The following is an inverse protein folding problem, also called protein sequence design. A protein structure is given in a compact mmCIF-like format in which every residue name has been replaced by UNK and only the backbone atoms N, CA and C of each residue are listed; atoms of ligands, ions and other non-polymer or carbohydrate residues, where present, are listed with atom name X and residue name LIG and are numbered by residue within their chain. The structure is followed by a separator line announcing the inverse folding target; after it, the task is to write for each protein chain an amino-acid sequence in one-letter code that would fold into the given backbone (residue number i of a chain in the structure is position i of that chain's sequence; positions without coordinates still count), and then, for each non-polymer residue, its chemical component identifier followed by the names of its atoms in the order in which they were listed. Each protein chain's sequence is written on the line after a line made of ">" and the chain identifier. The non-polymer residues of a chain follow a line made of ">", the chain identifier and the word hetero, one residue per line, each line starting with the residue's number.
data_IF_658678797716
#
_entry.id   IF_658678797716
#
_cell.length_a   1.000
_cell.length_b   1.000
_cell.length_c   1.000
_cell.angle_alpha   90.00
_cell.angle_beta   90.00
_cell.angle_gamma   90.00
#
_symmetry.space_group_name_H-M   'P 1'
#
loop_
_entity.id
_entity.type
_entity.pdbx_description
1 polymer ?
#
# COMPACT_ATOMS: atom_id res chain seq x y z
N UNK A 1 16.62 12.00 5.05
CA UNK A 1 16.86 10.93 3.82
C UNK A 1 15.13 11.66 3.20
N UNK A 2 14.24 10.88 3.85
CA UNK A 2 12.87 11.25 3.89
C UNK A 2 12.04 12.60 2.90
N UNK A 3 12.41 13.62 4.13
CA UNK A 3 12.07 14.53 4.05
C UNK A 3 13.14 15.59 2.92
N UNK A 4 14.49 14.61 2.67
CA UNK A 4 15.13 15.39 1.64
C UNK A 4 15.09 15.06 0.16
N UNK A 5 13.92 13.74 0.12
CA UNK A 5 13.31 12.84 -0.29
C UNK A 5 11.70 13.69 -1.28
N UNK A 6 11.28 14.72 -0.29
CA UNK A 6 10.12 15.69 -0.11
C UNK A 6 8.88 14.88 -0.03
N UNK A 7 9.46 13.43 1.39
CA UNK A 7 8.29 12.95 2.11
C UNK A 7 8.61 13.90 3.41
N UNK A 8 6.67 14.21 3.50
CA UNK A 8 6.59 14.78 4.78
C UNK A 8 6.14 14.00 5.63
N UNK A 9 5.38 13.25 5.25
CA UNK A 9 4.05 12.26 6.02
C UNK A 9 5.02 11.08 5.59
N UNK A 10 4.78 10.06 6.84
CA UNK A 10 4.69 8.75 7.12
C UNK A 10 4.57 7.84 7.79
N UNK A 11 3.18 6.69 6.98
CA UNK A 11 2.36 5.87 7.83
C UNK A 11 3.59 4.69 8.27
N UNK A 12 3.52 4.81 9.42
CA UNK A 12 4.49 3.53 9.87
C UNK A 12 3.66 2.17 9.81
N UNK A 13 4.16 1.00 9.17
CA UNK A 13 3.23 -0.13 8.62
C UNK A 13 3.68 -1.42 9.32
N UNK A 14 4.09 -1.71 10.54
CA UNK A 14 4.80 -2.99 11.12
C UNK A 14 3.39 -3.89 10.59
N UNK A 15 4.64 -5.58 10.30
CA UNK A 15 3.61 -6.30 9.93
C UNK A 15 2.47 -6.70 11.32
N UNK A 16 1.38 -7.10 10.99
CA UNK A 16 0.55 -7.88 11.68
C UNK A 16 0.10 -9.66 11.00
N UNK A 17 1.18 -10.30 11.13
CA UNK A 17 1.08 -11.71 11.03
C UNK A 17 0.93 -12.85 12.18
N UNK A 18 1.87 -14.03 11.73
CA UNK A 18 1.85 -15.50 12.47
C UNK A 18 3.21 -15.09 13.34
N UNK A 19 4.11 -14.29 12.89
CA UNK A 19 5.33 -13.80 13.37
C UNK A 19 5.56 -12.92 14.47
N UNK A 20 4.80 -11.52 13.76
CA UNK A 20 4.90 -10.64 14.40
C UNK A 20 3.32 -10.39 14.62
N UNK A 21 3.15 -10.38 16.33
CA UNK A 21 1.96 -10.00 17.08
C UNK A 21 1.86 -8.24 16.66
N UNK A 22 0.56 -7.82 16.13
CA UNK A 22 0.46 -6.52 16.23
C UNK A 22 -0.31 -6.20 17.44
N UNK A 23 0.65 -5.49 17.90
CA UNK A 23 -0.05 -4.91 19.37
C UNK A 23 -0.37 -3.05 19.10
N UNK A 24 -1.72 -2.41 18.90
CA UNK A 24 -1.71 -1.38 18.76
C UNK A 24 -1.36 -0.19 19.79
N UNK A 25 -1.73 -0.29 20.94
CA UNK A 25 -1.56 0.66 22.26
C UNK A 25 0.05 0.58 22.64
N UNK A 26 1.05 -0.57 22.37
CA UNK A 26 2.40 -0.23 22.31
C UNK A 26 3.04 -0.20 21.31
N UNK A 27 2.30 -0.21 19.89
CA UNK A 27 3.09 0.87 18.41
C UNK A 27 3.10 2.07 18.70
N UNK A 28 1.76 2.82 19.15
CA UNK A 28 1.34 3.80 19.21
C UNK A 28 2.63 4.44 20.32
N UNK A 29 2.73 3.90 21.65
CA UNK A 29 3.93 4.30 22.65
C UNK A 29 5.14 4.22 21.39
N UNK A 30 5.50 3.45 21.27
CA UNK A 30 6.53 3.63 20.23
C UNK A 30 6.97 4.40 19.00
N UNK A 31 5.84 4.86 18.20
CA UNK A 31 5.37 5.86 17.52
C UNK A 31 5.68 7.57 17.65
N UNK A 32 5.03 7.90 19.41
CA UNK A 32 5.04 8.79 20.50
C UNK A 32 6.37 9.26 20.58
N UNK A 33 7.55 7.86 20.75
CA UNK A 33 8.54 8.05 21.09
C UNK A 33 9.79 8.62 19.86
N UNK A 34 8.68 7.90 18.54
CA UNK A 34 9.48 7.94 17.14
C UNK A 34 10.08 9.53 17.55
N UNK A 35 8.27 10.25 17.29
CA UNK A 35 7.82 11.38 17.38
C UNK A 35 8.88 12.17 17.99
N UNK A 36 8.99 12.14 18.91
CA UNK A 36 10.08 12.60 19.50
C UNK A 36 11.58 13.27 20.05
N UNK A 37 11.37 12.13 18.54
CA UNK A 37 13.12 12.17 18.07
C UNK A 37 13.49 12.77 17.06
N UNK A 38 12.30 12.79 16.17
CA UNK A 38 12.64 12.98 14.70
C UNK A 38 12.06 14.41 14.35
N UNK A 39 11.00 15.12 15.42
CA UNK A 39 11.19 16.19 15.26
C UNK A 39 9.64 16.57 14.52
N UNK A 40 9.45 17.93 13.96
CA UNK A 40 8.10 18.53 13.57
C UNK A 40 7.93 17.94 11.76
N UNK A 41 9.21 17.33 11.38
CA UNK A 41 9.16 16.61 10.13
C UNK A 41 10.27 15.33 9.83
N UNK A 42 9.61 14.08 9.17
CA UNK A 42 8.32 14.05 8.75
C UNK A 42 7.27 13.76 10.10
N UNK A 43 5.51 14.23 9.48
CA UNK A 43 4.48 13.85 10.14
C UNK A 43 4.61 12.17 10.25
N UNK A 44 3.72 12.03 11.64
CA UNK A 44 3.90 10.20 11.43
C UNK A 44 2.85 9.49 11.95
N UNK A 45 2.27 8.57 11.29
CA UNK A 45 1.17 8.28 11.72
C UNK A 45 1.29 6.43 11.88
N UNK A 46 0.38 5.91 12.96
CA UNK A 46 -0.07 4.48 12.52
C UNK A 46 -0.68 3.84 11.72
N UNK A 47 -0.30 2.62 10.94
CA UNK A 47 -0.98 1.89 10.22
C UNK A 47 -0.46 0.41 10.53
N UNK A 48 -0.97 -0.54 9.98
CA UNK A 48 -0.71 -2.16 9.74
C UNK A 48 0.11 -2.42 8.11
N UNK A 49 1.01 -3.09 8.07
CA UNK A 49 0.74 -3.94 7.03
C UNK A 49 0.33 -5.21 7.45
N UNK A 50 -0.78 -5.69 6.65
CA UNK A 50 -1.85 -6.85 7.44
C UNK A 50 -1.52 -7.77 6.76
N UNK A 51 -1.20 -8.91 7.27
CA UNK A 51 -1.25 -9.84 6.22
C UNK A 51 -2.40 -10.85 5.96
N UNK A 52 -3.04 -11.09 5.08
CA UNK A 52 -4.38 -11.69 4.84
C UNK A 52 -4.32 -12.87 5.30
N UNK A 53 -4.71 -13.24 6.51
CA UNK A 53 -4.96 -15.27 6.98
C UNK A 53 -6.79 -15.05 7.60
N UNK A 54 -7.39 -16.34 7.10
CA UNK A 54 -8.33 -16.59 7.87
C UNK A 54 -8.81 -15.69 9.44
N UNK A 55 -7.56 -16.00 10.42
CA UNK A 55 -7.93 -15.45 11.50
C UNK A 55 -7.48 -14.27 11.89
N UNK A 56 -6.49 -13.05 10.84
CA UNK A 56 -6.33 -12.07 10.52
C UNK A 56 -7.87 -11.51 10.58
N UNK A 57 -8.22 -11.57 9.47
CA UNK A 57 -9.84 -11.34 8.60
C UNK A 57 -10.79 -11.35 9.63
N UNK A 58 -10.58 -12.65 10.74
CA UNK A 58 -11.71 -12.64 11.61
C UNK A 58 -11.92 -11.44 12.55
N UNK A 59 -10.74 -11.04 12.61
CA UNK A 59 -9.92 -10.10 13.93
C UNK A 59 -10.11 -8.73 13.66
N UNK A 60 -9.90 -8.54 12.52
CA UNK A 60 -10.29 -7.06 11.68
C UNK A 60 -11.56 -6.96 11.28
N UNK A 61 -12.25 -7.86 10.99
CA UNK A 61 -13.98 -7.88 11.30
C UNK A 61 -14.54 -7.37 12.82
N UNK A 62 -13.94 -7.64 13.34
CA UNK A 62 -14.55 -7.20 15.05
C UNK A 62 -14.41 -6.20 15.75
N UNK A 63 -12.82 -5.71 14.71
CA UNK A 63 -11.95 -4.74 15.58
C UNK A 63 -11.23 -4.04 14.34
N UNK A 64 -11.51 -3.24 13.43
CA UNK A 64 -11.43 -2.96 12.55
C UNK A 64 -10.02 -1.45 12.73
N UNK A 65 -10.50 -0.57 14.10
CA UNK A 65 -9.74 0.46 14.53
C UNK A 65 -8.25 -0.29 14.97
N UNK A 66 -8.31 -1.55 15.05
CA UNK A 66 -6.94 -1.82 15.37
C UNK A 66 -5.83 -1.97 14.29
N UNK A 67 -6.41 -2.03 13.51
CA UNK A 67 -5.33 -2.23 11.84
C UNK A 67 -5.40 -1.05 10.61
N UNK A 68 -6.37 -0.56 10.55
CA UNK A 68 -6.54 0.52 9.81
C UNK A 68 -5.64 2.09 10.10
N UNK A 69 -5.41 2.85 9.09
CA UNK A 69 -4.10 3.38 9.15
C UNK A 69 -4.81 4.77 9.87
N UNK A 70 -4.16 5.43 10.74
CA UNK A 70 -4.85 6.24 11.74
C UNK A 70 -6.22 6.02 12.15
N UNK A 71 -6.94 6.97 12.39
CA UNK A 71 -8.34 6.28 12.41
C UNK A 71 -9.39 6.84 11.35
N UNK A 72 -9.19 6.01 10.74
CA UNK A 72 -9.66 6.06 8.88
C UNK A 72 -10.24 4.59 8.61
N UNK A 73 -10.68 4.36 7.16
CA UNK A 73 -11.36 3.26 7.15
C UNK A 73 -10.10 2.81 5.91
N UNK A 74 -8.95 2.86 5.80
CA UNK A 74 -7.95 1.97 4.79
C UNK A 74 -7.05 1.18 5.83
N UNK A 75 -7.45 0.19 5.18
CA UNK A 75 -6.13 -1.19 5.70
C UNK A 75 -5.52 -1.24 4.45
N UNK A 76 -4.07 -1.46 4.63
CA UNK A 76 -2.95 -2.13 3.95
C UNK A 76 -3.45 -3.49 4.37
N UNK A 77 -3.34 -4.49 2.86
CA UNK A 77 -3.52 -5.83 3.17
C UNK A 77 -2.05 -6.53 2.43
N UNK A 78 -1.70 -6.85 2.97
CA UNK A 78 -0.50 -8.31 2.41
C UNK A 78 -0.72 -9.29 2.11
N UNK A 79 -0.60 -10.33 0.53
CA UNK A 79 -0.73 -11.51 0.55
C UNK A 79 0.43 -12.17 0.50
N UNK A 80 -0.05 -13.54 1.19
CA UNK A 80 1.09 -14.85 0.95
C UNK A 80 1.47 -14.74 0.04
N UNK A 81 3.00 -15.08 -0.21
CA UNK A 81 3.81 -15.82 -1.12
C UNK A 81 3.55 -17.07 -1.41
N UNK A 82 2.71 -17.73 -0.97
CA UNK A 82 2.81 -18.92 -1.20
C UNK A 82 2.11 -20.07 -1.82
N UNK A 83 0.21 -18.55 -1.16
CA UNK A 83 -0.83 -19.54 -1.50
C UNK A 83 -1.72 -18.68 -1.30
N UNK A 84 -2.37 -18.23 -2.44
CA UNK A 84 -3.45 -16.55 -1.99
C UNK A 84 -5.00 -17.40 -2.43
N UNK A 85 -5.80 -17.72 -1.89
CA UNK A 85 -7.35 -18.52 -1.80
C UNK A 85 -7.94 -18.21 -3.15
N UNK A 86 -9.06 -19.11 -3.74
CA UNK A 86 -9.47 -18.20 -4.53
C UNK A 86 -10.71 -17.13 -4.42
N UNK A 87 -11.37 -17.67 -3.30
CA UNK A 87 -12.24 -16.29 -2.15
C UNK A 87 -11.55 -15.12 -1.62
N UNK A 88 -10.32 -14.90 -2.42
CA UNK A 88 -9.98 -13.75 -1.37
C UNK A 88 -10.68 -12.29 -2.23
N UNK A 89 -11.98 -12.56 -3.19
CA UNK A 89 -12.33 -11.42 -3.34
C UNK A 89 -13.67 -11.56 -2.57
N UNK A 90 -13.80 -12.42 -2.16
CA UNK A 90 -14.96 -12.33 -1.03
C UNK A 90 -14.74 -11.50 0.42
N UNK A 91 -12.92 -11.78 0.39
CA UNK A 91 -12.55 -11.36 1.93
C UNK A 91 -12.63 -9.62 1.59
N UNK A 92 -12.27 -8.95 0.67
CA UNK A 92 -12.31 -7.71 0.16
C UNK A 92 -13.84 -7.06 0.02
N UNK A 93 -14.80 -8.13 -0.43
CA UNK A 93 -16.13 -7.66 -0.06
C UNK A 93 -16.70 -7.54 1.50
N UNK A 94 -16.10 -8.61 2.01
CA UNK A 94 -16.21 -8.72 3.33
C UNK A 94 -15.55 -7.31 4.61
N UNK A 95 -14.65 -6.74 3.54
CA UNK A 95 -13.94 -5.14 4.57
C UNK A 95 -14.88 -4.50 3.68
N UNK A 96 -15.55 -4.27 2.62
CA UNK A 96 -16.42 -3.38 2.30
C UNK A 96 -17.63 -2.85 2.78
N UNK A 97 -18.39 -4.49 2.90
CA UNK A 97 -19.06 -4.13 3.89
C UNK A 97 -19.03 -3.61 4.87
N UNK A 98 -17.60 -3.73 5.66
CA UNK A 98 -17.74 -2.91 7.02
C UNK A 98 -17.06 -1.44 6.87
N UNK A 99 -17.53 -1.14 5.56
CA UNK A 99 -16.94 0.76 5.19
C UNK A 99 -15.58 0.67 5.36
N UNK A 100 -14.78 -0.52 5.11
CA UNK A 100 -13.34 -0.85 4.75
C UNK A 100 -12.84 -0.70 3.64
N UNK A 101 -11.74 0.26 2.91
CA UNK A 101 -11.25 0.52 1.88
C UNK A 101 -9.93 -0.93 1.96
N UNK A 102 -9.53 -1.59 1.60
CA UNK A 102 -8.48 -2.09 1.20
C UNK A 102 -7.74 -1.91 0.32
N UNK A 103 -6.36 -1.60 0.80
CA UNK A 103 -5.27 -1.03 -0.12
C UNK A 103 -4.55 -2.34 0.03
N UNK A 104 -3.98 -3.01 -1.42
CA UNK A 104 -3.16 -4.48 -1.53
C UNK A 104 -1.76 -3.62 -1.96
N UNK A 105 -1.01 -4.51 -1.15
CA UNK A 105 0.50 -3.83 -1.04
C UNK A 105 1.12 -4.51 -1.95
N UNK A 106 2.45 -3.75 -2.38
CA UNK A 106 3.28 -4.21 -3.53
C UNK A 106 2.56 -5.63 -4.34
N UNK A 107 1.49 -5.80 -5.08
CA UNK A 107 1.06 -6.89 -5.90
C UNK A 107 2.31 -7.25 -6.71
N UNK A 108 3.06 -6.41 -7.81
CA UNK A 108 4.14 -6.41 -8.48
C UNK A 108 4.86 -7.23 -7.89
N UNK A 109 5.34 -7.45 -6.45
CA UNK A 109 6.32 -8.16 -5.65
C UNK A 109 5.87 -9.78 -5.78
N UNK A 110 4.49 -9.84 -6.10
CA UNK A 110 4.06 -11.46 -4.97
C UNK A 110 4.16 -12.19 -6.33
N UNK A 111 4.96 -13.20 -6.13
CA UNK A 111 4.95 -14.51 -7.00
C UNK A 111 4.33 -15.21 -8.12
N UNK A 112 3.07 -15.23 -7.22
CA UNK A 112 1.57 -15.69 -7.72
C UNK A 112 0.88 -14.76 -8.11
N UNK A 113 1.05 -13.62 -8.24
CA UNK A 113 0.09 -12.14 -9.08
C UNK A 113 1.44 -11.63 -10.32
N UNK A 114 2.50 -12.28 -9.84
CA UNK A 114 3.55 -11.73 -11.06
C UNK A 114 2.84 -13.20 -12.17
N UNK A 115 2.29 -14.16 -12.18
CA UNK A 115 2.05 -14.94 -13.34
C UNK A 115 0.70 -14.70 -13.90
N UNK A 116 -0.13 -13.78 -12.84
CA UNK A 116 -1.65 -13.71 -12.94
C UNK A 116 -2.09 -12.01 -12.69
N UNK A 117 -1.24 -11.28 -13.41
CA UNK A 117 -1.65 -9.11 -13.14
C UNK A 117 -3.08 -9.23 -12.74
N UNK A 118 -3.84 -10.04 -13.84
CA UNK A 118 -4.96 -9.57 -14.27
C UNK A 118 -5.62 -9.86 -13.03
N UNK A 119 -5.57 -10.85 -12.19
CA UNK A 119 -6.56 -11.14 -10.76
C UNK A 119 -6.38 -9.79 -9.91
N UNK A 120 -5.57 -8.60 -10.15
CA UNK A 120 -5.27 -7.36 -9.60
C UNK A 120 -6.47 -6.28 -9.88
N UNK A 121 -6.41 -6.29 -11.52
CA UNK A 121 -7.51 -5.79 -12.27
C UNK A 121 -9.19 -5.98 -11.75
N UNK A 122 -9.64 -7.12 -11.46
CA UNK A 122 -10.31 -7.61 -10.75
C UNK A 122 -10.73 -7.17 -9.53
N UNK A 123 -9.84 -7.09 -8.65
CA UNK A 123 -9.83 -6.12 -7.13
C UNK A 123 -10.01 -5.13 -6.97
N UNK A 124 -9.20 -4.11 -8.05
CA UNK A 124 -9.56 -2.62 -8.54
C UNK A 124 -11.14 -2.41 -8.65
N UNK A 125 -11.74 -3.34 -9.73
CA UNK A 125 -13.38 -3.14 -10.10
C UNK A 125 -14.06 -3.18 -8.97
N UNK A 126 -13.74 -4.03 -7.92
CA UNK A 126 -14.20 -4.44 -6.50
C UNK A 126 -14.03 -3.51 -5.40
N UNK A 127 -13.17 -2.35 -5.93
CA UNK A 127 -13.45 -1.09 -5.04
C UNK A 127 -11.69 -1.02 -4.11
N UNK A 128 -11.05 -2.67 -4.29
CA UNK A 128 -9.56 -2.66 -3.94
C UNK A 128 -8.66 -1.58 -4.33
N UNK A 129 -7.63 -0.57 -3.43
CA UNK A 129 -6.69 0.30 -3.84
C UNK A 129 -5.51 -0.34 -4.51
N UNK A 130 -4.73 -0.19 -5.02
CA UNK A 130 -3.25 -0.70 -5.01
C UNK A 130 -2.16 -0.41 -4.73
N UNK A 131 -1.26 -0.34 -4.03
CA UNK A 131 -0.18 0.05 -3.24
C UNK A 131 1.07 -0.35 -3.94
N UNK A 132 1.75 0.11 -4.83
CA UNK A 132 2.69 -0.40 -5.68
C UNK A 132 4.51 0.53 -4.85
N UNK A 133 5.44 -0.64 -5.12
CA UNK A 133 6.95 -0.19 -4.39
C UNK A 133 7.49 0.88 -5.40
N UNK A 134 7.59 1.92 -5.10
CA UNK A 134 8.43 2.95 -5.76
C UNK A 134 9.54 2.29 -6.57
N UNK A 135 10.33 1.88 -5.99
CA UNK A 135 11.49 1.00 -6.10
C UNK A 135 11.49 0.09 -7.30
N UNK A 136 10.04 -0.66 -7.44
CA UNK A 136 9.98 -1.34 -8.48
C UNK A 136 9.66 -1.12 -9.92
N UNK A 137 9.08 0.64 -10.02
CA UNK A 137 9.67 1.06 -11.49
C UNK A 137 10.66 1.69 -11.76
N UNK A 138 12.00 1.74 -10.90
CA UNK A 138 13.17 2.00 -10.90
C UNK A 138 13.78 0.61 -11.75
N UNK A 139 13.36 -0.01 -11.45
CA UNK A 139 14.28 -1.40 -11.49
C UNK A 139 15.10 -2.44 -10.34
N UNK A 140 14.92 -2.01 -8.97
CA UNK A 140 15.65 -2.45 -7.79
C UNK A 140 15.17 -3.63 -7.25
N UNK A 141 14.12 -4.13 -7.71
CA UNK A 141 13.34 -5.49 -7.46
C UNK A 141 13.51 -6.05 -8.56
N UNK A 142 14.52 -6.20 -10.00
CA UNK A 142 14.33 -7.07 -10.68
C UNK A 142 13.10 -6.94 -12.17
N UNK A 143 13.23 -6.94 -13.31
CA UNK A 143 12.64 -6.99 -14.24
C UNK A 143 11.80 -7.45 -14.29
N UNK A 144 10.95 -9.01 -13.80
CA UNK A 144 10.36 -9.21 -13.77
C UNK A 144 9.26 -8.30 -13.28
N UNK A 145 9.96 -7.70 -11.85
CA UNK A 145 8.76 -6.98 -10.97
C UNK A 145 8.66 -5.39 -10.91
N UNK A 146 9.47 -4.98 -12.21
CA UNK A 146 9.71 -3.88 -12.42
C UNK A 146 8.32 -3.74 -13.99
N UNK A 147 8.31 -5.19 -14.49
CA UNK A 147 7.16 -5.49 -15.68
C UNK A 147 6.23 -5.71 -15.40
N UNK A 148 5.35 -6.37 -13.89
CA UNK A 148 4.02 -5.80 -13.61
C UNK A 148 3.71 -4.56 -13.02
N UNK A 149 4.97 -3.92 -12.65
CA UNK A 149 4.55 -2.24 -11.54
C UNK A 149 4.12 -1.80 -12.93
N UNK A 150 4.72 -1.65 -14.24
CA UNK A 150 5.11 -0.99 -15.69
C UNK A 150 3.42 -1.22 -16.14
N UNK A 151 3.25 -2.41 -16.08
CA UNK A 151 2.01 -3.05 -16.66
C UNK A 151 0.83 -2.87 -16.01
N UNK A 152 0.95 -2.55 -14.81
CA UNK A 152 -0.20 -2.44 -13.79
C UNK A 152 -0.61 -0.57 -14.03
N UNK A 153 0.76 0.17 -14.11
CA UNK A 153 -0.01 1.49 -14.52
C UNK A 153 0.04 1.87 -15.92
N UNK A 154 0.09 1.09 -16.81
CA UNK A 154 -0.21 1.36 -18.15
C UNK A 154 -1.69 0.72 -18.20
N UNK A 155 -2.23 0.02 -17.25
CA UNK A 155 -4.15 -0.64 -17.49
C UNK A 155 -4.53 0.46 -16.13
N UNK A 156 -4.32 1.70 -15.77
CA UNK A 156 -4.64 2.52 -14.70
C UNK A 156 -4.97 1.65 -13.94
N UNK A 157 -4.37 0.67 -13.33
CA UNK A 157 -4.39 -0.16 -11.43
C UNK A 157 -4.33 0.32 -10.76
N UNK A 158 -3.24 1.41 -10.91
CA UNK A 158 -2.07 1.81 -9.77
C UNK A 158 -3.20 3.01 -8.91
N UNK A 159 -3.20 2.96 -7.07
CA UNK A 159 -3.84 4.03 -7.05
C UNK A 159 -2.80 4.80 -6.01
N UNK A 160 -1.18 4.30 -5.51
CA UNK A 160 -0.23 4.73 -4.31
C UNK A 160 0.66 4.29 -5.03
N UNK A 161 1.78 5.04 -4.79
CA UNK A 161 3.05 4.58 -4.68
C UNK A 161 3.68 4.92 -3.24
N UNK A 162 4.58 3.75 -2.55
CA UNK A 162 4.87 3.86 -1.41
C UNK A 162 6.46 3.74 -1.79
N UNK A 163 7.04 3.74 -0.88
CA UNK A 163 9.02 3.52 -0.43
C UNK A 163 8.44 2.07 -0.14
N UNK A 164 8.05 1.86 0.86
CA UNK A 164 8.01 0.29 1.53
C UNK A 164 9.37 0.04 2.22
N UNK A 165 10.10 1.21 2.34
CA UNK A 165 11.08 1.46 2.98
C UNK A 165 11.59 0.26 4.68
N UNK A 166 12.85 -0.04 4.27
CA UNK A 166 13.56 -0.69 5.95
C UNK A 166 14.69 -0.40 6.57
N UNK A 167 15.52 0.67 5.33
CA UNK A 167 16.68 0.72 5.94
C UNK A 167 17.25 1.96 5.32
N UNK A 168 18.54 2.41 5.61
CA UNK A 168 19.26 3.68 5.00
C UNK A 168 20.11 2.98 3.94
N UNK A 169 20.18 2.06 3.34
CA UNK A 169 21.25 1.49 2.72
C UNK A 169 20.82 0.72 1.48
N UNK A 170 19.73 -0.24 1.31
CA UNK A 170 19.09 -1.31 0.63
C UNK A 170 17.61 -1.12 0.01
N UNK A 171 16.50 -0.80 1.19
CA UNK A 171 15.51 -0.11 0.99
C UNK A 171 15.37 1.12 1.50
N UNK A 172 15.19 2.24 0.83
CA UNK A 172 15.19 3.71 1.47
C UNK A 172 14.14 4.44 1.30
N UNK A 173 14.09 5.26 2.09
CA UNK A 173 12.38 5.85 2.18
C UNK A 173 12.71 7.15 0.94
N UNK A 174 12.54 6.48 -0.58
CA UNK A 174 12.71 7.40 -1.80
C UNK A 174 11.69 7.43 -2.61
N UNK A 175 10.57 7.76 -2.69
CA UNK A 175 9.81 8.07 -3.41
C UNK A 175 9.63 8.86 -4.79
N UNK A 176 10.35 9.93 -5.06
CA UNK A 176 10.92 10.92 -6.37
C UNK A 176 11.52 9.85 -7.33
N UNK A 177 12.36 9.15 -7.71
CA UNK A 177 12.62 8.19 -8.45
C UNK A 177 11.59 7.53 -9.00
N UNK A 178 10.86 7.12 -8.46
CA UNK A 178 9.52 6.26 -8.59
C UNK A 178 8.45 6.88 -9.23
N UNK A 179 8.49 8.05 -8.51
CA UNK A 179 7.22 9.21 -9.24
C UNK A 179 7.92 9.13 -10.67
N UNK A 180 9.19 10.19 -10.47
CA UNK A 180 9.56 10.89 -11.96
C UNK A 180 9.37 9.31 -13.31
N UNK A 181 10.05 8.10 -13.08
CA UNK A 181 9.34 7.08 -13.62
C UNK A 181 8.01 6.50 -13.67
N UNK A 182 7.39 6.74 -13.26
CA UNK A 182 5.46 6.60 -13.41
C UNK A 182 5.28 7.92 -14.52
N UNK A 183 5.59 9.13 -14.09
CA UNK A 183 5.22 10.10 -15.03
C UNK A 183 5.94 10.19 -16.81
N UNK A 184 6.74 9.39 -16.60
CA UNK A 184 7.22 8.85 -18.39
C UNK A 184 6.44 7.69 -18.74
N UNK A 185 5.57 7.44 -17.94
CA UNK A 185 4.55 6.13 -18.20
C UNK A 185 3.22 7.06 -18.22
N UNK A 186 2.49 7.58 -17.26
CA UNK A 186 0.94 7.62 -16.97
C UNK A 186 1.09 9.52 -17.23
N UNK A 187 2.15 10.14 -17.41
CA UNK A 187 1.94 11.46 -17.20
C UNK A 187 1.97 12.26 -15.86
N UNK A 188 2.39 13.38 -15.57
CA UNK A 188 3.19 14.02 -14.10
C UNK A 188 1.78 14.28 -13.26
N UNK A 189 0.41 14.56 -13.92
CA UNK A 189 -0.55 14.85 -13.47
C UNK A 189 -0.98 13.45 -12.46
N UNK A 190 -0.78 12.07 -12.90
CA UNK A 190 -1.38 10.92 -12.49
C UNK A 190 -0.07 10.17 -11.54
N UNK A 191 1.46 10.44 -11.93
CA UNK A 191 2.18 10.56 -10.92
C UNK A 191 2.27 11.27 -9.82
N UNK A 192 1.93 11.95 -9.71
CA UNK A 192 1.74 13.60 -8.51
C UNK A 192 0.12 12.58 -7.59
N UNK A 193 -0.50 12.52 -8.32
CA UNK A 193 -2.06 11.95 -7.76
C UNK A 193 -1.38 10.27 -6.64
N UNK A 194 -0.34 10.16 -7.26
CA UNK A 194 0.01 8.19 -6.87
C UNK A 194 0.60 8.91 -5.60
N UNK A 195 1.40 9.76 -5.51
CA UNK A 195 2.52 10.11 -4.20
C UNK A 195 2.00 10.92 -3.35
N UNK A 196 1.05 11.99 -3.88
CA UNK A 196 0.64 13.59 -2.78
C UNK A 196 -1.41 13.08 -2.71
N UNK A 197 -1.77 13.05 -3.64
CA UNK A 197 -3.56 13.37 -3.80
C UNK A 197 -3.50 12.09 -2.80
N UNK A 198 -3.66 11.23 -3.42
CA UNK A 198 -4.06 9.64 -3.10
C UNK A 198 -3.92 9.29 -1.47
N UNK A 199 -2.62 9.11 -1.67
CA UNK A 199 -1.56 9.07 0.19
C UNK A 199 -2.52 9.98 0.84
N UNK A 200 -2.70 11.08 0.85
CA UNK A 200 -3.05 12.48 1.82
C UNK A 200 -4.72 12.05 1.72
N UNK A 201 -5.61 11.67 0.97
CA UNK A 201 -7.02 11.34 1.54
C UNK A 201 -6.84 10.29 2.15
N UNK A 202 -5.99 8.64 1.94
CA UNK A 202 -5.64 7.44 2.57
C UNK A 202 -5.62 8.19 4.59
N UNK A 203 -4.42 9.01 4.75
CA UNK A 203 -4.51 9.45 5.76
C UNK A 203 -5.65 10.33 6.34
N UNK A 204 -6.14 10.89 5.60
CA UNK A 204 -7.45 12.25 6.20
C UNK A 204 -8.85 11.23 6.20
N UNK A 205 -8.58 9.83 5.77
CA UNK A 205 -10.19 9.23 5.54
C UNK A 205 -11.00 9.98 4.87
N UNK A 206 -10.25 10.40 3.46
CA UNK A 206 -11.59 10.88 2.50
C UNK A 206 -11.50 9.44 1.34
N UNK A 207 -12.21 10.12 0.89
CA UNK A 207 -12.16 9.28 -0.78
C UNK A 207 -11.20 9.54 -1.97
N UNK A 208 -10.80 8.25 -2.25
CA UNK A 208 -9.52 8.52 -3.74
C UNK A 208 -10.06 9.64 -4.65
N UNK A 209 -9.09 10.68 -4.64
CA UNK A 209 -9.59 11.94 -5.55
C UNK A 209 -9.43 10.75 -7.31
N UNK A 210 -8.25 9.90 -7.02
CA UNK A 210 -7.83 9.06 -8.32
C UNK A 210 -8.13 8.00 -7.84
N UNK A 211 -9.43 7.66 -8.40
CA UNK A 211 -9.61 6.19 -8.56
C UNK A 211 -9.83 5.39 -10.04
N UNK A 212 -9.00 4.90 -10.97
CA UNK A 212 -8.68 4.68 -12.20
C UNK A 212 -9.90 3.65 -12.14
N UNK A 213 -10.59 3.71 -13.50
CA UNK A 213 -10.95 2.39 -14.14
C UNK A 213 -9.87 1.29 -14.61
N UNK A 214 -9.60 0.27 -14.38
CA UNK A 214 -8.95 -0.48 -14.57
C UNK A 214 -9.25 -1.22 -16.75
N UNK A 215 -7.87 -0.77 -17.24
CA UNK A 215 -8.25 -1.08 -18.54
C UNK A 215 -7.87 -2.33 -18.96
N UNK A 216 -9.13 -3.51 -19.26
CA UNK A 216 -9.52 -4.79 -19.57
C UNK A 216 -9.10 -4.94 -20.26
N UNK A 217 -8.14 -4.93 -21.50
CA UNK A 217 -7.57 -5.45 -22.68
C UNK A 217 -7.04 -6.99 -23.04
N UNK A 218 -8.00 -7.79 -23.57
CA UNK A 218 -7.77 -8.60 -23.88
C UNK A 218 -6.01 -9.00 -24.47
#
# INVERSE_FOLDING_TARGET
>A
MAVTDGIMHIVATPHANNRYHYDRDYLSGLLEHLRGLVGDAPELSLGCDFHLSYENLQDVLASPERYVIGNTNYLLVELSNYSIPAQISDCFIKLGDRGITAVLTHPERNPILQQSPQRVLDWVEQGCAIQVTASALTGSWGERTQGVAKWLLERDAMHILASDAHDTKRRVPVLSAGRDAAAEICGIEIAQALVEKNPLAVISGQPLPYFPKPVMKS
#
